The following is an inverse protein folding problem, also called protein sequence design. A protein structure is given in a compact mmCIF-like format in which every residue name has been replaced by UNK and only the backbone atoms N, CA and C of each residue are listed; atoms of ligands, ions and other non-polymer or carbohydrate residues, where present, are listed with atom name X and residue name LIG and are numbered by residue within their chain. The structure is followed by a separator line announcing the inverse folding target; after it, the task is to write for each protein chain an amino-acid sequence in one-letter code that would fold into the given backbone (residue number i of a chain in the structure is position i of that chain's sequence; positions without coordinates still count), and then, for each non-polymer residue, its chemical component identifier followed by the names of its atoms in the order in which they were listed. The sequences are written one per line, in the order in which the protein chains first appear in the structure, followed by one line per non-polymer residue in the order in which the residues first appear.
data_IF_027362641719
#
_entry.id   IF_027362641719
#
_cell.length_a   1.000
_cell.length_b   1.000
_cell.length_c   1.000
_cell.angle_alpha   90.00
_cell.angle_beta   90.00
_cell.angle_gamma   90.00
#
_symmetry.space_group_name_H-M   'P 1'
#
loop_
_entity.id
_entity.type
_entity.pdbx_description
1 polymer ?
#
# COMPACT_ATOMS: atom_id res chain seq x y z
N UNK A 1 -3.15 45.32 -11.22
CA UNK A 1 -3.77 44.15 -10.17
C UNK A 1 -4.32 42.99 -11.33
N UNK A 2 -4.95 43.26 -12.61
CA UNK A 2 -5.85 42.48 -12.73
C UNK A 2 -5.28 40.98 -13.69
N UNK A 3 -4.05 41.49 -14.67
CA UNK A 3 -3.53 40.94 -15.52
C UNK A 3 -3.29 39.50 -14.73
N UNK A 4 -3.00 39.21 -13.52
CA UNK A 4 -2.00 38.19 -13.25
C UNK A 4 -3.33 37.26 -12.96
N UNK A 5 -4.63 37.56 -12.71
CA UNK A 5 -5.24 36.51 -11.82
C UNK A 5 -6.05 35.95 -13.46
N UNK A 6 -5.94 36.70 -14.04
CA UNK A 6 -6.46 36.15 -15.87
C UNK A 6 -5.58 35.21 -15.88
N UNK A 7 -4.27 35.20 -16.13
CA UNK A 7 -3.20 34.17 -16.41
C UNK A 7 -3.18 32.94 -15.70
N UNK A 8 -3.16 33.20 -14.71
CA UNK A 8 -3.71 32.17 -13.80
C UNK A 8 -5.21 31.41 -13.94
N UNK A 9 -5.92 31.99 -14.28
CA UNK A 9 -7.29 30.91 -14.89
C UNK A 9 -7.05 30.57 -15.83
N UNK A 10 -6.76 30.88 -16.84
CA UNK A 10 -6.20 30.40 -18.27
C UNK A 10 -5.45 29.08 -18.18
N UNK A 11 -4.24 29.24 -17.07
CA UNK A 11 -3.42 28.18 -16.97
C UNK A 11 -4.26 27.15 -16.21
N UNK A 12 -4.89 27.56 -15.19
CA UNK A 12 -6.03 26.51 -14.96
C UNK A 12 -7.20 25.53 -15.33
N UNK A 13 -7.61 26.33 -16.40
CA UNK A 13 -8.95 26.00 -17.24
C UNK A 13 -7.98 25.31 -18.13
N UNK A 14 -7.03 25.16 -19.39
CA UNK A 14 -5.89 24.68 -19.97
C UNK A 14 -5.61 23.12 -18.83
N UNK A 15 -5.55 22.90 -17.54
CA UNK A 15 -4.87 22.29 -17.00
C UNK A 15 -5.90 21.05 -16.58
N UNK A 16 -7.60 21.97 -16.76
CA UNK A 16 -8.50 21.06 -16.41
C UNK A 16 -8.94 20.03 -17.57
N UNK A 17 -8.66 21.37 -18.59
CA UNK A 17 -9.29 20.58 -20.05
C UNK A 17 -8.06 19.66 -20.16
N UNK A 18 -6.82 19.81 -20.31
CA UNK A 18 -5.58 18.47 -20.14
C UNK A 18 -5.73 17.22 -19.39
N UNK A 19 -5.95 17.43 -18.26
CA UNK A 19 -6.95 16.31 -17.22
C UNK A 19 -7.63 15.68 -17.98
N UNK A 20 -8.24 15.99 -18.35
CA UNK A 20 -9.49 14.97 -18.79
C UNK A 20 -10.45 14.47 -18.23
N UNK A 21 -11.54 14.09 -18.40
CA UNK A 21 -12.87 13.24 -17.19
C UNK A 21 -12.06 11.59 -17.43
N UNK A 22 -11.30 11.98 -15.80
CA UNK A 22 -11.00 10.36 -15.42
C UNK A 22 -12.46 9.75 -14.89
N UNK A 23 -12.96 9.28 -16.05
CA UNK A 23 -14.50 8.52 -15.22
C UNK A 23 -13.58 7.36 -15.06
N UNK A 24 -13.18 7.10 -14.19
CA UNK A 24 -12.55 5.60 -13.32
C UNK A 24 -13.80 5.07 -13.27
N UNK A 25 -14.39 4.03 -13.87
CA UNK A 25 -16.09 3.38 -14.35
C UNK A 25 -15.40 1.84 -13.46
N UNK A 26 -15.30 1.71 -12.41
CA UNK A 26 -15.53 0.52 -11.63
C UNK A 26 -16.16 -0.07 -11.93
N UNK A 27 -15.42 -1.22 -12.86
CA UNK A 27 -15.72 -2.64 -13.27
C UNK A 27 -15.85 -3.50 -12.38
N UNK A 28 -16.71 -4.53 -11.73
CA UNK A 28 -17.10 -5.71 -10.81
C UNK A 28 -16.70 -6.81 -12.28
N UNK A 29 -16.72 -8.52 -11.71
CA UNK A 29 -16.45 -9.27 -12.24
C UNK A 29 -17.33 -10.28 -11.60
N UNK A 30 -18.39 -10.86 -11.65
CA UNK A 30 -19.22 -11.31 -11.15
C UNK A 30 -18.43 -12.86 -11.25
N UNK A 31 -18.65 -14.49 -10.91
CA UNK A 31 -18.43 -15.11 -10.97
C UNK A 31 -18.11 -15.73 -12.33
N UNK A 32 -18.82 -15.53 -13.17
CA UNK A 32 -18.58 -16.16 -14.73
C UNK A 32 -17.75 -15.60 -15.19
N UNK A 33 -16.92 -14.57 -14.57
CA UNK A 33 -16.31 -13.61 -15.40
C UNK A 33 -16.63 -12.06 -16.43
N UNK A 34 -17.73 -11.96 -16.16
CA UNK A 34 -18.58 -10.74 -17.27
C UNK A 34 -18.93 -9.84 -16.15
N UNK A 35 -18.56 -8.53 -17.18
CA UNK A 35 -18.62 -7.57 -16.01
C UNK A 35 -19.80 -6.99 -15.39
N UNK A 36 -20.15 -6.59 -14.35
CA UNK A 36 -21.05 -6.39 -14.02
C UNK A 36 -21.16 -4.48 -13.52
N UNK A 37 -22.03 -4.25 -13.42
CA UNK A 37 -22.28 -2.00 -13.53
C UNK A 37 -23.66 -2.00 -12.29
N UNK A 38 -24.73 -2.64 -12.15
CA UNK A 38 -25.65 -2.62 -11.31
C UNK A 38 -25.44 -2.42 -10.11
N UNK A 39 -25.63 -1.30 -8.86
CA UNK A 39 -25.45 -1.76 -7.82
C UNK A 39 -26.11 -2.66 -6.65
N UNK A 40 -27.03 -3.36 -7.16
CA UNK A 40 -27.57 -4.47 -6.85
C UNK A 40 -27.15 -5.75 -7.36
N UNK A 41 -26.37 -5.78 -8.44
CA UNK A 41 -25.51 -6.60 -9.16
C UNK A 41 -24.53 -7.01 -8.52
N UNK A 42 -23.84 -5.90 -7.95
CA UNK A 42 -22.71 -5.79 -7.13
C UNK A 42 -22.94 -6.23 -5.48
N UNK A 43 -24.18 -5.71 -5.01
CA UNK A 43 -24.34 -6.07 -3.59
C UNK A 43 -24.69 -7.97 -3.72
N UNK A 44 -25.21 -8.23 -4.79
CA UNK A 44 -25.73 -9.95 -4.91
C UNK A 44 -24.11 -10.60 -4.88
N UNK A 45 -23.15 -10.42 -5.64
CA UNK A 45 -22.13 -10.65 -5.74
C UNK A 45 -21.08 -10.56 -4.84
N UNK A 46 -21.16 -9.51 -3.57
CA UNK A 46 -20.86 -9.46 -2.72
C UNK A 46 -21.44 -10.74 -1.31
N UNK A 47 -22.95 -10.42 -1.97
CA UNK A 47 -23.39 -11.63 -0.95
C UNK A 47 -22.82 -12.80 -1.01
N UNK A 48 -23.29 -13.73 -2.12
CA UNK A 48 -22.49 -14.67 -2.68
C UNK A 48 -21.04 -14.97 -2.54
N UNK A 49 -20.16 -13.62 -2.69
CA UNK A 49 -18.56 -14.15 -1.82
C UNK A 49 -18.37 -14.50 -0.46
N UNK A 50 -19.13 -13.61 0.60
CA UNK A 50 -19.20 -13.60 1.87
C UNK A 50 -19.87 -15.46 2.45
N UNK A 51 -21.05 -15.51 1.79
CA UNK A 51 -21.82 -16.94 1.94
C UNK A 51 -21.07 -17.93 1.59
N UNK A 52 -20.26 -17.60 0.71
CA UNK A 52 -18.79 -18.76 0.47
C UNK A 52 -17.59 -18.87 1.02
N UNK A 53 -17.21 -17.51 1.41
CA UNK A 53 -16.03 -17.48 2.52
C UNK A 53 -16.29 -18.07 3.93
N UNK A 54 -17.56 -17.25 4.30
CA UNK A 54 -18.09 -17.55 6.09
C UNK A 54 -18.60 -19.11 5.97
N UNK A 55 -18.56 -20.16 4.85
CA UNK A 55 -19.26 -21.15 5.00
C UNK A 55 -18.61 -22.30 4.62
N UNK A 56 -17.81 -21.96 4.34
CA UNK A 56 -16.37 -23.11 3.57
C UNK A 56 -16.25 -23.99 5.22
N UNK A 57 -16.41 -25.17 4.56
CA UNK A 57 -15.60 -26.18 5.26
C UNK A 57 -14.35 -26.10 5.71
N UNK A 58 -13.88 -26.23 7.43
CA UNK A 58 -13.02 -25.61 7.51
C UNK A 58 -11.59 -26.34 7.15
N UNK A 59 -11.70 -27.06 6.36
CA UNK A 59 -10.95 -28.16 5.74
C UNK A 59 -9.77 -27.19 4.61
N UNK A 60 -10.08 -26.37 3.84
CA UNK A 60 -9.64 -25.29 3.02
C UNK A 60 -8.88 -23.97 3.19
N UNK A 61 -9.88 -23.31 4.83
CA UNK A 61 -9.21 -22.23 5.24
C UNK A 61 -8.12 -21.91 5.84
N UNK A 62 -7.41 -23.40 6.37
CA UNK A 62 -6.30 -23.34 7.44
C UNK A 62 -5.02 -23.70 6.97
N UNK A 63 -4.86 -23.75 5.51
CA UNK A 63 -3.20 -23.62 5.29
C UNK A 63 -2.58 -21.87 5.36
N UNK A 64 -3.21 -21.11 5.41
CA UNK A 64 -2.91 -19.95 5.28
C UNK A 64 -2.66 -19.36 7.22
N UNK A 65 -4.25 -19.34 7.56
CA UNK A 65 -4.05 -18.97 9.13
C UNK A 65 -2.86 -20.42 9.74
N UNK A 66 -2.64 -21.14 9.78
CA UNK A 66 -1.93 -22.31 10.14
C UNK A 66 -0.14 -21.72 9.75
N UNK A 67 -0.21 -21.24 8.78
CA UNK A 67 1.36 -20.97 8.08
C UNK A 67 1.46 -19.70 9.08
N UNK A 68 0.71 -18.31 9.41
CA UNK A 68 0.67 -17.35 10.36
C UNK A 68 1.47 -18.11 11.86
N UNK A 69 0.30 -18.88 11.96
CA UNK A 69 0.90 -19.27 13.48
C UNK A 69 1.78 -19.56 13.92
N UNK A 70 2.26 -20.74 12.74
CA UNK A 70 3.78 -21.31 13.36
C UNK A 70 4.71 -20.65 13.14
N UNK A 71 4.72 -19.15 12.47
CA UNK A 71 5.75 -18.30 12.23
C UNK A 71 5.77 -17.23 13.31
N UNK A 72 5.09 -17.56 15.19
CA UNK A 72 4.81 -16.78 15.91
C UNK A 72 5.64 -17.50 16.81
N UNK A 73 5.77 -18.61 16.70
CA UNK A 73 6.67 -19.96 18.06
C UNK A 73 7.98 -19.73 17.71
N UNK A 74 8.90 -18.61 16.80
CA UNK A 74 10.36 -18.14 17.04
C UNK A 74 10.45 -17.74 18.57
N UNK A 75 10.87 -18.65 19.65
CA UNK A 75 11.39 -17.66 20.72
C UNK A 75 12.06 -17.03 20.78
N UNK A 76 11.81 -15.54 20.18
CA UNK A 76 13.05 -14.47 20.19
C UNK A 76 13.32 -14.33 21.68
N UNK A 77 14.81 -14.46 21.65
CA UNK A 77 15.31 -14.13 23.10
C UNK A 77 15.03 -12.70 23.78
N UNK A 78 14.47 -12.62 24.71
CA UNK A 78 14.38 -11.37 25.39
C UNK A 78 15.66 -10.26 25.44
N UNK A 79 15.49 -9.43 24.66
CA UNK A 79 16.58 -8.31 24.21
C UNK A 79 17.29 -7.85 25.16
N UNK A 80 18.55 -7.92 25.32
CA UNK A 80 19.76 -7.67 26.97
C UNK A 80 19.51 -6.02 26.95
N UNK A 81 19.39 -5.56 27.98
CA UNK A 81 19.15 -4.12 28.58
C UNK A 81 20.76 -3.31 27.44
N UNK A 82 21.81 -3.97 26.83
CA UNK A 82 22.92 -3.64 27.02
C UNK A 82 22.31 -2.91 25.15
N UNK A 83 21.84 -4.42 24.45
CA UNK A 83 21.20 -4.26 22.82
C UNK A 83 20.13 -3.16 23.04
N UNK A 84 18.72 -2.58 24.69
CA UNK A 84 18.00 -1.55 24.29
C UNK A 84 19.00 -0.41 24.04
N UNK A 85 19.57 -0.12 25.23
CA UNK A 85 20.48 1.11 25.17
C UNK A 85 21.44 1.64 23.88
N UNK A 86 21.69 0.65 22.73
CA UNK A 86 22.37 0.65 21.81
C UNK A 86 21.48 1.01 20.68
N UNK A 87 20.12 -0.19 20.42
CA UNK A 87 19.38 0.70 19.65
C UNK A 87 18.62 2.24 20.08
N UNK A 88 18.40 2.43 21.19
CA UNK A 88 18.21 3.76 21.45
C UNK A 88 19.26 4.82 21.26
N UNK A 89 20.18 4.65 21.24
CA UNK A 89 21.53 5.20 20.80
C UNK A 89 21.81 5.58 19.36
N UNK A 90 21.09 4.45 18.99
CA UNK A 90 21.34 4.82 17.11
C UNK A 90 20.36 4.94 16.52
N UNK A 91 19.01 5.17 17.78
CA UNK A 91 17.80 6.21 17.32
C UNK A 91 18.00 8.04 16.59
N UNK A 92 18.17 8.32 15.44
CA UNK A 92 17.33 9.42 15.13
C UNK A 92 16.84 10.74 16.15
N UNK A 93 17.71 11.46 17.32
CA UNK A 93 16.39 12.06 17.53
C UNK A 93 15.20 12.73 16.92
N UNK A 94 14.01 12.74 17.03
CA UNK A 94 13.18 13.42 16.44
C UNK A 94 12.51 13.10 14.99
N UNK A 95 13.13 12.32 14.71
CA UNK A 95 12.77 11.59 13.36
C UNK A 95 11.43 10.69 13.20
N UNK A 96 10.88 11.18 12.88
CA UNK A 96 9.23 10.22 12.79
C UNK A 96 9.76 8.73 12.22
N UNK A 97 8.98 7.44 12.71
CA UNK A 97 9.08 6.28 12.18
C UNK A 97 9.10 5.85 10.52
N UNK A 98 9.05 7.15 9.58
CA UNK A 98 8.99 6.90 7.98
C UNK A 98 9.71 7.18 6.99
N UNK A 99 10.53 7.57 7.66
CA UNK A 99 11.66 7.95 6.59
C UNK A 99 13.20 7.03 6.99
N UNK A 100 13.04 5.68 7.21
CA UNK A 100 13.68 4.88 6.90
C UNK A 100 14.57 4.52 5.66
N UNK A 101 14.74 5.16 4.71
CA UNK A 101 14.82 4.62 3.23
C UNK A 101 16.09 4.09 3.72
N UNK A 102 16.01 2.61 3.89
CA UNK A 102 17.17 1.91 4.31
C UNK A 102 18.05 1.66 2.95
N UNK A 103 18.93 1.85 2.68
CA UNK A 103 20.29 1.48 1.75
C UNK A 103 20.57 1.20 0.17
N UNK A 104 19.64 2.09 -0.78
CA UNK A 104 20.49 2.08 -1.93
C UNK A 104 21.59 3.27 -2.19
N UNK A 105 21.99 4.29 -1.35
CA UNK A 105 22.56 5.57 -1.24
C UNK A 105 24.09 5.08 -0.85
N UNK A 106 24.72 3.84 -1.24
CA UNK A 106 26.12 3.65 -1.26
C UNK A 106 26.86 3.03 -2.29
N UNK A 107 26.92 2.99 -3.16
CA UNK A 107 27.16 2.38 -4.71
C UNK A 107 27.58 3.62 -5.37
N UNK A 108 27.52 4.65 -5.53
CA UNK A 108 28.03 5.58 -6.40
C UNK A 108 28.77 7.05 -6.00
N UNK A 109 29.61 6.42 -4.87
CA UNK A 109 30.93 7.18 -4.76
C UNK A 109 32.56 6.26 -5.20
N UNK A 110 32.31 4.83 -4.99
CA UNK A 110 33.84 4.64 -5.00
C UNK A 110 33.78 4.17 -6.66
N UNK A 111 33.13 4.68 -7.73
CA UNK A 111 33.32 4.46 -8.86
C UNK A 111 34.48 5.81 -9.56
N UNK A 112 34.79 6.99 -8.98
CA UNK A 112 35.31 7.65 -9.12
C UNK A 112 36.83 7.98 -9.01
N UNK A 113 37.23 6.78 -8.11
CA UNK A 113 38.63 6.92 -7.78
C UNK A 113 39.45 6.08 -8.21
N UNK A 114 39.57 5.09 -9.79
CA UNK A 114 39.72 4.10 -10.39
C UNK A 114 40.05 4.64 -11.70
N UNK A 115 40.78 5.79 -11.79
CA UNK A 115 41.00 6.24 -13.29
C UNK A 115 41.66 7.42 -13.52
#
# INVERSE_FOLDING_TARGET
MHKRKEIRNFYKDAKEIRKGHNGRTVHYKNKERHLIYEENEVADRWREYFEELLNEPATEINSYAQSVKTNLQDEEEEPTRDEINNIINKLNNNKSPGQIKQAYRTKRKNRQEMK
#
